data_IF_173541261269
#
_entry.id   IF_173541261269
#
_cell.length_a   1.000
_cell.length_b   1.000
_cell.length_c   1.000
_cell.angle_alpha   90.00
_cell.angle_beta   90.00
_cell.angle_gamma   90.00
#
_symmetry.space_group_name_H-M   'P 1'
#
loop_
_entity.id
_entity.type
_entity.pdbx_description
1 polymer ?
#
# COMPACT_ATOMS: atom_id res chain seq x y z
N UNK A 1 -4.10 0.53 -12.53
CA UNK A 1 -2.64 0.29 -11.61
C UNK A 1 -3.60 1.59 -10.06
N UNK A 2 -3.39 0.92 -9.09
CA UNK A 2 -3.58 1.61 -8.01
C UNK A 2 -2.86 2.72 -7.41
N UNK A 3 -3.49 4.06 -7.21
CA UNK A 3 -2.60 5.60 -7.09
C UNK A 3 -2.23 5.75 -8.71
N UNK A 4 -2.84 5.86 -9.22
CA UNK A 4 -2.52 6.32 -10.93
C UNK A 4 -1.63 7.50 -11.04
N UNK A 5 -0.91 7.62 -11.27
CA UNK A 5 0.24 8.45 -11.58
C UNK A 5 0.53 9.24 -10.08
N UNK A 6 0.51 9.22 -8.72
CA UNK A 6 0.55 9.39 -7.51
C UNK A 6 1.62 8.60 -7.04
N UNK A 7 2.11 7.46 -7.00
CA UNK A 7 2.84 6.74 -6.82
C UNK A 7 4.45 7.25 -7.28
N UNK A 8 4.51 7.24 -8.89
CA UNK A 8 5.45 7.19 -9.53
C UNK A 8 5.91 9.05 -9.18
N UNK A 9 4.91 10.11 -9.04
CA UNK A 9 5.08 10.83 -8.24
C UNK A 9 5.73 11.36 -6.71
N UNK A 10 5.04 10.58 -5.85
CA UNK A 10 5.69 9.91 -4.67
C UNK A 10 7.33 9.86 -4.96
N UNK A 11 7.69 8.98 -5.68
CA UNK A 11 8.88 8.28 -5.43
C UNK A 11 9.74 9.30 -6.21
N UNK A 12 9.32 10.37 -6.84
CA UNK A 12 10.47 11.39 -7.87
C UNK A 12 10.16 12.67 -6.48
N UNK A 13 9.23 12.50 -5.84
CA UNK A 13 9.26 13.32 -4.91
C UNK A 13 10.78 13.34 -3.60
N UNK A 14 10.43 12.18 -3.10
CA UNK A 14 11.16 11.49 -2.15
C UNK A 14 12.60 11.49 -2.72
N UNK A 15 13.10 11.51 -4.07
CA UNK A 15 14.15 11.06 -4.38
C UNK A 15 14.38 12.84 -4.76
N UNK A 16 13.54 13.55 -4.61
CA UNK A 16 14.64 14.81 -4.24
C UNK A 16 14.69 15.21 -2.92
N UNK A 17 13.51 15.01 -2.21
CA UNK A 17 14.08 15.02 -0.73
C UNK A 17 14.94 14.49 -0.31
N UNK A 18 15.52 13.47 -0.42
CA UNK A 18 16.70 12.58 -0.37
C UNK A 18 17.93 13.42 -1.06
N UNK A 19 17.83 13.96 -1.97
CA UNK A 19 18.84 14.45 -2.91
C UNK A 19 19.37 15.91 -2.32
N UNK A 20 18.22 16.73 -1.85
CA UNK A 20 18.90 17.65 -0.87
C UNK A 20 19.24 17.36 0.16
N UNK A 21 18.55 16.33 0.97
CA UNK A 21 19.10 15.98 2.32
C UNK A 21 20.48 15.94 1.98
N UNK A 22 21.12 14.88 1.21
CA UNK A 22 22.80 14.68 0.86
C UNK A 22 23.53 15.68 0.39
N UNK A 23 22.92 16.70 -0.31
CA UNK A 23 23.73 18.13 -0.66
C UNK A 23 24.23 18.49 0.15
N UNK A 24 22.83 19.02 1.29
CA UNK A 24 23.03 20.14 2.13
C UNK A 24 23.42 19.00 3.69
N UNK A 25 23.85 18.00 3.42
CA UNK A 25 24.56 17.02 4.57
C UNK A 25 23.89 17.41 5.99
N UNK A 26 22.46 17.09 5.88
CA UNK A 26 21.51 16.92 7.12
C UNK A 26 20.86 15.49 6.67
N UNK A 27 20.21 15.48 7.47
CA UNK A 27 19.07 14.21 7.87
C UNK A 27 18.27 14.35 7.29
N UNK A 28 17.53 13.59 6.65
CA UNK A 28 16.54 13.21 5.17
C UNK A 28 15.60 13.23 6.36
N UNK A 29 15.02 12.84 7.19
CA UNK A 29 13.51 13.14 8.29
C UNK A 29 13.87 14.40 8.48
N UNK A 30 14.55 15.08 8.71
CA UNK A 30 14.61 16.41 9.27
C UNK A 30 14.33 17.65 8.43
N UNK A 31 14.59 16.85 6.71
CA UNK A 31 14.42 17.45 5.76
C UNK A 31 12.70 17.48 5.43
N UNK A 32 12.32 16.08 5.45
CA UNK A 32 11.05 16.02 5.36
C UNK A 32 9.99 16.74 6.61
N UNK A 33 10.38 16.46 7.83
CA UNK A 33 9.87 17.63 8.95
C UNK A 33 9.44 19.04 8.72
N UNK A 34 10.53 19.57 8.37
CA UNK A 34 11.53 20.52 7.84
C UNK A 34 9.96 21.04 6.41
N UNK A 35 9.63 20.89 5.51
CA UNK A 35 8.89 21.25 4.50
C UNK A 35 7.70 20.43 4.43
N UNK A 36 7.09 19.70 5.88
CA UNK A 36 6.01 19.47 6.13
C UNK A 36 4.74 20.62 5.50
N UNK A 37 4.03 20.76 5.35
CA UNK A 37 2.60 21.76 4.75
C UNK A 37 2.70 22.12 6.25
N UNK A 38 2.10 23.42 6.44
CA UNK A 38 1.13 23.94 7.52
C UNK A 38 -0.11 24.26 6.94
N UNK A 39 -0.82 24.48 7.60
CA UNK A 39 -2.63 24.69 7.06
C UNK A 39 -2.78 25.78 6.06
N UNK A 40 -1.51 26.68 6.10
CA UNK A 40 -1.79 27.95 5.59
C UNK A 40 -1.23 27.67 4.39
N UNK A 41 -0.20 26.94 4.43
CA UNK A 41 0.34 26.18 2.97
C UNK A 41 -0.26 25.20 1.80
N UNK A 42 -1.22 24.68 2.95
CA UNK A 42 -2.12 23.52 2.54
C UNK A 42 -3.21 24.46 1.55
N UNK A 43 -3.57 25.49 1.97
CA UNK A 43 -4.44 26.60 1.25
C UNK A 43 -4.01 26.91 0.10
N UNK A 44 -2.36 27.29 -0.29
CA UNK A 44 -1.85 27.51 -1.25
C UNK A 44 -1.53 26.33 -2.54
N UNK A 45 -1.73 25.24 -1.84
CA UNK A 45 -1.67 24.26 -3.10
C UNK A 45 -2.45 23.44 -3.40
N UNK A 46 -3.61 22.99 -2.39
CA UNK A 46 -4.82 22.65 -2.64
C UNK A 46 -6.15 23.64 -2.70
N UNK A 47 -6.34 23.97 -3.99
CA UNK A 47 -7.48 24.77 -3.84
C UNK A 47 -8.93 24.08 -3.74
N UNK A 48 -9.54 25.35 -2.51
CA UNK A 48 -11.09 24.40 -2.13
C UNK A 48 -10.94 22.93 -1.55
N UNK A 49 -9.99 22.45 -1.47
CA UNK A 49 -9.81 21.12 -0.99
C UNK A 49 -9.23 20.68 0.67
N UNK A 50 -7.99 21.89 0.96
CA UNK A 50 -7.14 21.39 2.25
C UNK A 50 -8.23 21.38 3.22
N UNK A 51 -9.35 21.63 3.61
CA UNK A 51 -10.40 21.43 5.03
C UNK A 51 -10.11 22.64 5.92
N UNK A 52 -10.98 22.33 7.26
CA UNK A 52 -10.46 23.31 8.25
C UNK A 52 -9.32 22.90 9.01
N UNK A 53 -9.03 23.76 9.68
CA UNK A 53 -7.45 23.26 10.44
C UNK A 53 -7.44 22.14 11.12
N UNK A 54 -8.56 21.72 11.72
CA UNK A 54 -8.51 20.77 12.75
C UNK A 54 -8.57 19.47 11.80
N UNK A 55 -8.71 19.15 10.60
CA UNK A 55 -8.73 18.30 9.59
C UNK A 55 -7.87 18.14 9.10
N UNK A 56 -6.58 18.84 8.90
CA UNK A 56 -5.04 18.98 8.88
C UNK A 56 -4.33 17.63 9.97
N UNK A 57 -4.61 16.50 9.69
CA UNK A 57 -4.08 15.44 10.89
C UNK A 57 -2.68 15.01 10.62
N UNK A 58 -2.05 15.70 9.34
CA UNK A 58 -0.72 14.76 8.96
C UNK A 58 0.32 15.57 9.98
N UNK A 59 0.39 16.57 10.95
CA UNK A 59 1.55 16.53 11.57
C UNK A 59 1.46 15.86 13.33
N UNK A 60 0.23 15.94 13.93
CA UNK A 60 0.03 15.12 14.89
C UNK A 60 0.23 13.52 14.30
N UNK A 61 -0.41 13.31 13.71
CA UNK A 61 0.35 11.81 12.63
C UNK A 61 1.92 11.39 12.80
N UNK A 62 2.44 12.15 12.15
CA UNK A 62 4.18 12.72 12.06
C UNK A 62 4.36 12.37 13.78
N UNK A 63 4.24 13.06 14.62
CA UNK A 63 4.30 13.17 15.74
C UNK A 63 3.69 11.78 16.58
N UNK A 64 2.90 11.29 16.57
CA UNK A 64 2.61 10.18 17.16
C UNK A 64 3.13 9.13 16.68
N UNK A 65 3.60 8.72 15.14
CA UNK A 65 4.11 7.99 14.94
C UNK A 65 5.73 7.45 15.29
N UNK A 66 6.06 8.57 15.29
CA UNK A 66 7.91 8.91 15.96
C UNK A 66 7.98 7.87 17.04
N UNK A 67 6.80 8.80 17.96
CA UNK A 67 6.76 8.47 19.34
C UNK A 67 6.11 6.53 19.28
N UNK A 68 5.12 6.16 18.93
CA UNK A 68 4.76 4.97 18.73
C UNK A 68 5.64 3.83 18.13
N UNK A 69 6.21 4.04 17.22
CA UNK A 69 7.36 3.41 16.55
C UNK A 69 8.25 3.37 16.92
N UNK A 70 9.08 4.09 18.37
CA UNK A 70 10.21 4.13 18.95
C UNK A 70 11.32 4.73 17.63
N UNK A 71 10.57 5.49 16.46
CA UNK A 71 11.76 6.21 16.07
C UNK A 71 13.24 6.52 16.20
N UNK A 72 12.92 7.25 17.19
CA UNK A 72 14.82 8.07 17.33
C UNK A 72 15.11 6.80 17.84
N UNK A 73 14.59 5.93 18.93
CA UNK A 73 15.85 4.75 19.71
C UNK A 73 15.79 3.70 18.46
N UNK A 74 15.26 3.18 17.63
CA UNK A 74 15.66 2.74 16.59
C UNK A 74 16.76 3.40 15.52
N UNK A 75 16.49 4.85 15.36
CA UNK A 75 17.40 5.28 14.31
C UNK A 75 18.91 4.90 15.19
N UNK A 76 19.05 5.17 16.66
CA UNK A 76 20.11 4.91 16.79
C UNK A 76 20.47 3.36 16.77
N UNK A 77 19.85 2.61 17.07
CA UNK A 77 19.86 1.39 17.20
C UNK A 77 20.80 1.26 15.77
N UNK A 78 19.92 1.53 14.80
CA UNK A 78 20.46 1.22 13.20
C UNK A 78 22.02 1.76 13.23
N UNK A 79 22.32 2.61 13.38
CA UNK A 79 23.53 3.76 13.93
C UNK A 79 24.79 2.94 13.98
N UNK A 80 24.12 2.01 15.53
CA UNK A 80 25.42 1.02 16.35
C UNK A 80 25.55 -0.53 15.67
N UNK A 81 24.06 -0.91 15.14
CA UNK A 81 24.34 -1.68 13.98
C UNK A 81 25.21 -1.70 12.75
N UNK A 82 24.47 -1.16 12.39
CA UNK A 82 25.75 -0.33 11.19
C UNK A 82 27.39 -0.22 11.27
N UNK A 83 27.61 0.26 12.45
CA UNK A 83 28.91 0.01 13.13
C UNK A 83 29.76 -1.04 13.28
N UNK A 84 28.52 -2.18 13.66
CA UNK A 84 29.33 -3.47 14.36
C UNK A 84 29.30 -4.60 13.13
N UNK A 85 28.36 -4.46 12.31
CA UNK A 85 28.01 -5.30 11.31
C UNK A 85 28.84 -5.07 10.14
N UNK A 86 29.47 -5.72 9.47
CA UNK A 86 30.52 -6.06 8.30
C UNK A 86 29.71 -6.11 7.03
N UNK A 87 29.41 -7.01 6.98
CA UNK A 87 28.46 -7.91 5.70
C UNK A 87 26.70 -7.55 6.21
N UNK A 88 25.90 -6.76 6.63
CA UNK A 88 24.61 -6.46 6.69
C UNK A 88 24.83 -4.85 7.29
N UNK A 89 23.53 -4.09 6.47
CA UNK A 89 22.84 -2.93 6.83
C UNK A 89 21.92 -2.68 7.26
N UNK A 90 22.04 -1.75 7.99
CA UNK A 90 20.30 -1.51 8.33
C UNK A 90 19.61 -0.21 8.20
N UNK A 91 18.74 -0.09 7.58
CA UNK A 91 18.57 1.64 7.49
C UNK A 91 17.00 1.53 7.57
N UNK A 92 16.50 2.80 8.12
CA UNK A 92 14.82 3.60 8.44
C UNK A 92 14.83 4.28 7.74
N UNK A 93 13.18 4.39 7.79
CA UNK A 93 13.07 5.71 7.13
C UNK A 93 11.62 6.19 6.97
N UNK A 94 11.20 7.25 7.33
CA UNK A 94 10.06 7.43 7.76
C UNK A 94 9.79 8.87 6.61
N UNK A 95 7.86 8.47 6.25
CA UNK A 95 7.44 9.28 5.40
C UNK A 95 5.85 9.28 5.56
N UNK A 96 5.59 10.68 4.60
CA UNK A 96 4.42 10.99 5.25
C UNK A 96 3.46 10.67 3.64
N UNK A 97 2.03 10.92 3.91
CA UNK A 97 1.14 10.92 2.61
C UNK A 97 0.32 12.12 2.79
N UNK A 98 0.27 12.54 1.63
CA UNK A 98 -0.95 13.93 1.68
C UNK A 98 -1.59 13.08 -0.28
N UNK A 99 -2.84 12.83 0.09
CA UNK A 99 -3.39 12.49 -1.01
C UNK A 99 -4.81 13.01 -1.26
N UNK A 100 -5.04 13.94 -2.97
CA UNK A 100 -6.33 14.15 -2.82
C UNK A 100 -7.56 13.31 -3.52
N UNK A 101 -8.13 13.21 -3.05
CA UNK A 101 -9.26 12.27 -3.57
C UNK A 101 -10.59 13.78 -4.02
N UNK A 102 -11.18 12.39 -4.44
CA UNK A 102 -12.48 13.33 -5.79
C UNK A 102 -13.58 12.52 -5.78
N UNK A 103 -14.88 12.54 -4.88
CA UNK A 103 -16.09 12.02 -4.88
C UNK A 103 -16.74 12.33 -6.40
N UNK A 104 -17.31 11.27 -6.88
CA UNK A 104 -18.32 11.31 -8.17
C UNK A 104 -19.94 11.15 -8.21
N UNK A 105 -20.46 11.66 -8.61
CA UNK A 105 -22.10 11.46 -8.43
C UNK A 105 -22.43 9.99 -8.83
N UNK A 106 -23.19 9.20 -7.87
CA UNK A 106 -23.38 8.18 -7.83
C UNK A 106 -24.66 7.80 -7.77
N UNK A 107 -25.51 6.73 -8.33
CA UNK A 107 -26.77 6.47 -8.25
C UNK A 107 -26.84 5.21 -7.04
N UNK A 108 -27.88 5.18 -6.14
CA UNK A 108 -28.32 3.94 -5.53
C UNK A 108 -29.74 3.70 -5.75
N UNK A 109 -30.55 2.59 -5.06
CA UNK A 109 -31.71 2.54 -5.41
C UNK A 109 -32.15 1.63 -3.83
N UNK A 110 -32.95 0.83 -3.76
CA UNK A 110 -33.06 0.58 -2.32
C UNK A 110 -34.69 -0.07 -2.26
N UNK A 111 -35.14 -1.27 -2.27
CA UNK A 111 -36.49 -1.77 -2.50
C UNK A 111 -36.52 -2.96 -1.13
N UNK A 112 -37.65 -2.39 -0.52
CA UNK A 112 -38.04 -3.18 0.61
C UNK A 112 -39.15 -4.52 -0.03
N UNK A 113 -39.01 -5.54 0.02
CA UNK A 113 -40.09 -6.56 -0.47
C UNK A 113 -41.18 -6.72 0.97
N UNK A 114 -42.24 -7.53 0.51
CA UNK A 114 -43.40 -7.67 1.53
C UNK A 114 -43.32 -8.35 2.59
N UNK A 115 -41.91 -9.15 2.50
CA UNK A 115 -41.43 -9.90 3.42
C UNK A 115 -40.75 -9.06 4.74
N UNK A 116 -39.89 -7.96 4.39
CA UNK A 116 -39.65 -7.35 4.91
C UNK A 116 -38.03 -7.11 5.03
N UNK A 117 -37.81 -8.29 3.90
CA UNK A 117 -35.85 -8.17 3.34
C UNK A 117 -36.35 -7.21 2.15
N UNK A 118 -34.49 -6.41 2.44
CA UNK A 118 -34.34 -5.52 1.92
C UNK A 118 -33.69 -5.97 0.63
N UNK A 119 -33.82 -5.33 -0.42
CA UNK A 119 -32.90 -5.19 -1.93
C UNK A 119 -31.96 -3.97 -1.93
N UNK A 120 -30.98 -3.71 -2.11
CA UNK A 120 -29.59 -2.61 -2.28
C UNK A 120 -29.01 -2.63 -3.45
N UNK A 121 -29.07 -1.78 -4.70
CA UNK A 121 -28.75 -1.74 -5.60
C UNK A 121 -27.77 -0.71 -5.80
N UNK A 122 -26.62 -0.97 -6.09
CA UNK A 122 -25.37 0.54 -6.26
C UNK A 122 -24.16 0.09 -7.54
N UNK A 123 -24.09 1.18 -8.35
CA UNK A 123 -23.40 1.51 -9.68
C UNK A 123 -21.66 0.71 -9.24
N UNK A 124 -21.35 1.01 -7.99
CA UNK A 124 -20.26 0.07 -7.35
C UNK A 124 -19.94 -1.65 -7.39
N UNK A 125 -19.05 -1.31 -7.90
CA UNK A 125 -18.66 -3.41 -8.64
C UNK A 125 -17.48 -4.01 -7.06
N UNK A 126 -17.89 -4.62 -6.58
CA UNK A 126 -16.77 -5.33 -5.42
C UNK A 126 -15.97 -6.19 -6.00
N UNK A 127 -14.75 -5.95 -5.73
CA UNK A 127 -13.32 -6.56 -6.17
C UNK A 127 -12.44 -7.11 -4.97
N UNK A 128 -13.37 -6.95 -3.59
CA UNK A 128 -12.66 -7.39 -2.69
C UNK A 128 -12.35 -6.65 -1.44
N UNK A 129 -12.76 -5.15 -1.94
CA UNK A 129 -12.45 -3.75 -1.11
C UNK A 129 -13.73 -3.51 -0.34
N UNK A 130 -14.63 -4.65 -0.36
CA UNK A 130 -15.57 -4.34 0.69
C UNK A 130 -16.84 -3.59 0.73
N UNK A 131 -17.04 -2.82 -0.44
CA UNK A 131 -18.27 -1.82 -0.96
C UNK A 131 -19.54 -2.66 -0.92
N UNK A 132 -19.43 -3.70 -0.95
CA UNK A 132 -21.11 -4.74 -1.09
C UNK A 132 -20.96 -4.30 0.85
N UNK A 133 -19.93 -4.39 1.53
CA UNK A 133 -20.51 -4.82 3.08
C UNK A 133 -20.55 -3.14 3.40
N UNK A 134 -19.86 -2.38 3.10
CA UNK A 134 -20.31 -1.23 3.63
C UNK A 134 -21.69 -0.75 3.03
N UNK A 135 -22.15 -0.99 2.19
CA UNK A 135 -23.62 -0.48 1.73
C UNK A 135 -24.28 -0.86 2.18
N UNK A 136 -24.30 -2.41 3.03
CA UNK A 136 -25.04 -3.74 3.29
C UNK A 136 -25.61 -2.68 4.80
N UNK A 137 -24.11 -2.40 5.13
CA UNK A 137 -24.09 -1.93 6.60
C UNK A 137 -24.90 -0.71 6.62
N UNK A 138 -24.88 0.13 5.50
CA UNK A 138 -25.21 1.50 5.68
C UNK A 138 -26.67 1.53 5.41
N UNK A 139 -27.59 0.11 4.59
CA UNK A 139 -28.60 0.66 4.87
C UNK A 139 -29.89 -0.02 5.93
N UNK A 140 -28.47 -1.31 6.98
CA UNK A 140 -29.45 -1.06 7.48
C UNK A 140 -29.16 -0.03 8.83
N UNK A 141 -28.17 0.39 8.63
CA UNK A 141 -27.72 1.49 9.68
C UNK A 141 -29.16 2.88 9.77
N UNK A 142 -29.47 2.85 7.94
CA UNK A 142 -30.35 4.02 7.98
C UNK A 142 -31.50 3.62 7.61
N UNK A 143 -32.29 2.54 7.46
CA UNK A 143 -33.74 2.10 7.54
C UNK A 143 -33.54 1.59 9.66
N UNK A 144 -32.52 1.35 10.32
CA UNK A 144 -32.55 1.29 11.83
C UNK A 144 -32.96 2.25 12.51
N UNK A 145 -32.95 3.35 12.11
CA UNK A 145 -33.39 4.71 12.51
C UNK A 145 -34.80 4.56 12.73
N UNK A 146 -35.70 3.97 11.82
CA UNK A 146 -37.33 3.74 12.24
C UNK A 146 -37.43 3.20 13.89
N UNK A 147 -36.60 2.82 14.28
CA UNK A 147 -36.72 1.87 15.55
C UNK A 147 -37.85 1.09 16.26
N UNK A 148 -38.11 0.12 15.04
CA UNK A 148 -38.88 -1.36 15.29
C UNK A 148 -38.60 -1.90 16.00
N UNK A 149 -39.15 -2.94 16.56
CA UNK A 149 -38.85 -3.80 17.69
C UNK A 149 -37.73 -4.81 17.31
N UNK A 150 -36.84 -5.93 17.61
CA UNK A 150 -35.91 -6.50 16.70
C UNK A 150 -34.79 -5.75 15.66
N UNK A 151 -35.20 -4.64 15.61
CA UNK A 151 -34.12 -3.65 14.93
C UNK A 151 -32.39 -4.51 14.52
N UNK A 152 -32.18 -4.92 15.73
CA UNK A 152 -30.79 -5.80 15.43
C UNK A 152 -30.58 -6.68 14.48
N UNK A 153 -31.70 -7.16 13.77
CA UNK A 153 -31.65 -8.49 12.38
C UNK A 153 -31.79 -7.66 11.48
N UNK A 154 -31.88 -6.30 11.34
CA UNK A 154 -32.20 -5.75 9.81
C UNK A 154 -30.91 -6.09 8.63
N UNK A 155 -29.61 -5.97 9.96
CA UNK A 155 -28.55 -6.15 8.82
C UNK A 155 -28.38 -7.84 7.97
N UNK A 156 -29.16 -8.99 8.55
CA UNK A 156 -28.94 -9.80 7.89
C UNK A 156 -30.67 -10.04 6.61
N UNK A 157 -31.37 -9.12 7.15
CA UNK A 157 -32.15 -8.85 6.15
C UNK A 157 -31.97 -8.09 4.65
N UNK A 158 -31.15 -7.20 5.01
CA UNK A 158 -30.37 -6.45 3.69
C UNK A 158 -29.63 -7.67 2.97
N UNK A 159 -29.80 -7.58 1.49
CA UNK A 159 -29.25 -7.90 0.33
C UNK A 159 -28.72 -7.22 -0.60
N UNK A 160 -27.54 -6.81 -0.92
CA UNK A 160 -27.29 -5.78 -2.05
C UNK A 160 -27.24 -7.15 -3.05
N UNK A 161 -27.36 -7.00 -4.32
CA UNK A 161 -27.39 -7.50 -5.39
C UNK A 161 -26.52 -7.15 -6.71
N UNK A 162 -26.38 -7.93 -7.53
CA UNK A 162 -25.15 -7.62 -9.00
C UNK A 162 -25.98 -6.35 -9.49
N UNK A 163 -24.74 -5.46 -10.07
CA UNK A 163 -25.00 -4.32 -10.35
C UNK A 163 -25.69 -4.38 -12.18
N UNK A 164 -26.71 -4.06 -12.41
CA UNK A 164 -26.96 -3.80 -13.83
C UNK A 164 -27.37 -2.39 -14.34
N UNK A 165 -27.06 -2.54 -15.47
CA UNK A 165 -27.42 -1.24 -16.33
C UNK A 165 -28.87 -0.83 -16.31
N UNK A 166 -29.43 -1.92 -16.90
CA UNK A 166 -30.72 -2.13 -16.92
C UNK A 166 -31.64 -1.66 -15.79
N UNK A 167 -30.93 -1.59 -14.56
CA UNK A 167 -31.26 -1.27 -13.24
C UNK A 167 -31.44 -0.12 -12.61
N UNK A 168 -30.32 0.15 -12.81
CA UNK A 168 -29.12 1.08 -12.34
C UNK A 168 -28.46 1.79 -13.36
N UNK A 169 -29.07 2.87 -14.17
CA UNK A 169 -28.42 3.53 -15.20
C UNK A 169 -27.05 4.63 -14.48
N UNK A 170 -26.20 4.99 -15.47
CA UNK A 170 -25.17 5.56 -14.72
C UNK A 170 -24.36 5.52 -13.46
N UNK A 171 -24.49 4.10 -13.86
CA UNK A 171 -23.46 3.52 -12.62
C UNK A 171 -21.61 3.66 -12.11
N UNK A 172 -21.41 4.58 -13.53
CA UNK A 172 -20.27 4.42 -13.94
C UNK A 172 -18.94 3.65 -13.60
N UNK A 173 -18.05 4.29 -13.30
CA UNK A 173 -16.84 3.08 -12.85
C UNK A 173 -16.41 3.17 -11.38
N UNK A 174 -16.15 1.81 -11.03
CA UNK A 174 -15.67 2.08 -9.36
C UNK A 174 -13.92 1.89 -9.56
N UNK A 175 -13.49 2.93 -8.81
CA UNK A 175 -12.06 3.56 -9.11
C UNK A 175 -11.50 4.93 -7.90
N UNK A 176 -10.57 5.51 -8.05
CA UNK A 176 -10.86 6.79 -7.33
C UNK A 176 -10.97 6.97 -5.74
N UNK A 177 -10.71 5.80 -5.00
CA UNK A 177 -11.04 5.12 -3.76
C UNK A 177 -11.99 5.43 -2.91
N UNK A 178 -12.94 6.33 -3.35
CA UNK A 178 -14.45 7.12 -3.19
C UNK A 178 -15.70 6.59 -3.66
N UNK A 179 -15.64 5.44 -4.36
CA UNK A 179 -17.08 4.69 -4.92
C UNK A 179 -17.59 4.40 -3.82
N UNK A 180 -17.13 3.39 -2.83
CA UNK A 180 -17.65 2.84 -1.48
C UNK A 180 -19.05 3.84 -1.10
N UNK A 181 -17.92 4.92 -0.20
CA UNK A 181 -18.40 6.40 0.05
C UNK A 181 -19.71 6.85 -0.53
N UNK A 182 -19.56 7.33 -1.85
CA UNK A 182 -20.54 7.38 -2.72
C UNK A 182 -22.18 6.28 -2.82
N UNK A 183 -21.37 5.12 -3.03
CA UNK A 183 -22.47 4.36 -2.84
C UNK A 183 -23.12 4.51 -1.31
N UNK A 184 -22.53 4.59 -0.67
CA UNK A 184 -23.64 4.27 0.65
C UNK A 184 -24.09 5.70 0.90
N UNK A 185 -23.78 6.82 0.53
CA UNK A 185 -24.60 7.79 0.77
C UNK A 185 -25.53 8.16 -0.27
N UNK A 186 -25.45 7.73 -1.60
CA UNK A 186 -26.96 7.29 -2.24
C UNK A 186 -27.83 6.04 -1.76
N UNK A 187 -27.61 5.36 -1.02
CA UNK A 187 -28.34 4.23 -0.44
C UNK A 187 -28.94 4.81 1.10
N UNK A 188 -28.10 5.95 1.69
CA UNK A 188 -28.57 6.35 2.59
C UNK A 188 -29.46 7.41 2.18
N UNK A 189 -29.71 8.20 1.27
CA UNK A 189 -30.75 9.00 0.56
C UNK A 189 -31.93 8.20 0.06
N UNK A 190 -31.77 6.83 -0.51
CA UNK A 190 -32.64 6.49 -0.82
C UNK A 190 -33.56 5.69 0.27
N UNK A 191 -32.73 5.48 1.26
CA UNK A 191 -33.61 4.51 2.51
C UNK A 191 -33.84 6.20 3.36
N UNK A 192 -34.38 7.44 3.57
CA UNK A 192 -34.43 8.45 3.89
C UNK A 192 -35.96 8.61 3.31
N UNK A 193 -35.99 8.28 1.52
CA UNK A 193 -36.97 8.51 1.40
C UNK A 193 -38.00 7.55 1.46
N UNK A 194 -37.50 6.42 1.92
CA UNK A 194 -38.47 5.20 2.32
C UNK A 194 -38.60 5.56 3.61
N UNK A 195 -37.64 5.70 4.41
CA UNK A 195 -38.21 6.18 5.69
C UNK A 195 -39.34 7.05 5.68
N UNK A 196 -39.52 8.82 5.10
CA UNK A 196 -40.12 9.45 4.94
C UNK A 196 -41.38 9.04 4.95
N UNK A 197 -41.70 8.53 4.20
CA UNK A 197 -42.89 6.94 3.66
C UNK A 197 -43.42 6.16 4.79
N UNK A 198 -42.62 5.90 5.25
CA UNK A 198 -43.13 4.69 6.48
C UNK A 198 -43.26 4.99 7.94
N UNK A 199 -42.66 6.63 8.16
CA UNK A 199 -42.52 7.24 9.73
C UNK A 199 -44.10 7.81 9.85
N UNK A 200 -44.92 7.98 9.16
CA UNK A 200 -46.69 8.26 9.95
C UNK A 200 -47.21 7.04 9.78
N UNK A 201 -47.13 5.91 8.86
CA UNK A 201 -47.73 5.18 9.49
C UNK A 201 -47.10 4.45 10.83
N UNK A 202 -45.63 4.05 11.29
CA UNK A 202 -45.48 3.66 11.76
C UNK A 202 -45.93 4.48 13.23
N UNK A 203 -45.83 5.51 13.73
CA UNK A 203 -46.64 6.71 14.10
C UNK A 203 -47.54 6.04 14.57
N UNK A 204 -49.05 6.16 13.66
CA UNK A 204 -50.62 5.49 13.87
C UNK A 204 -50.63 4.39 14.55
N UNK A 205 -49.50 3.64 14.10
CA UNK A 205 -49.66 1.85 14.10
C UNK A 205 -49.25 2.09 15.95
N UNK A 206 -48.06 2.41 15.87
CA UNK A 206 -47.92 2.72 17.39
C UNK A 206 -48.20 3.01 18.40
N UNK A 207 -49.41 3.96 18.14
CA UNK A 207 -50.37 4.72 18.62
C UNK A 207 -51.21 3.46 19.18
N UNK A 208 -51.80 3.00 17.96
CA UNK A 208 -53.08 1.64 18.24
C UNK A 208 -52.35 0.35 19.11
N UNK A 209 -51.51 -0.05 18.77
CA UNK A 209 -50.96 -1.30 18.96
C UNK A 209 -49.44 -1.11 20.15
N UNK A 210 -49.27 0.04 20.82
CA UNK A 210 -47.78 -0.06 21.10
C UNK A 210 -46.56 -0.46 20.60
N UNK A 211 -45.40 -1.05 20.84
CA UNK A 211 -44.63 -1.83 19.68
C UNK A 211 -44.83 -2.03 18.75
N UNK A 212 -43.87 -2.41 17.31
CA UNK A 212 -44.32 -2.63 16.48
C UNK A 212 -42.76 -3.28 15.94
N UNK A 213 -43.33 -4.30 15.15
CA UNK A 213 -42.13 -4.99 14.58
C UNK A 213 -41.84 -4.88 13.11
N UNK A 214 -40.44 -4.75 12.53
CA UNK A 214 -40.35 -4.57 11.30
C UNK A 214 -41.51 -4.98 10.14
N UNK A 215 -41.82 -6.37 9.90
CA UNK A 215 -42.68 -7.18 9.17
C UNK A 215 -43.95 -6.84 9.12
N UNK A 216 -44.16 -6.39 10.38
CA UNK A 216 -45.68 -6.00 10.69
C UNK A 216 -45.83 -4.61 9.77
N UNK A 217 -45.18 -3.66 10.39
CA UNK A 217 -44.89 -2.27 9.61
C UNK A 217 -44.88 -2.39 7.82
N UNK A 218 -44.16 -3.09 7.33
CA UNK A 218 -44.17 -3.29 6.27
C UNK A 218 -45.09 -4.13 5.54
N UNK A 219 -45.83 -4.79 6.14
CA UNK A 219 -47.51 -5.84 5.61
C UNK A 219 -48.40 -4.30 5.78
N UNK A 220 -48.43 -4.00 6.45
CA UNK A 220 -49.19 -2.87 6.29
C UNK A 220 -49.05 -1.49 5.44
N UNK A 221 -47.95 -1.29 5.57
CA UNK A 221 -47.44 -0.59 4.16
C UNK A 221 -47.49 -0.78 2.98
N UNK A 222 -47.51 -2.08 2.80
CA UNK A 222 -47.79 -2.91 1.51
C UNK A 222 -49.31 -2.93 1.19
N UNK A 223 -50.37 -3.43 2.22
CA UNK A 223 -51.67 -3.13 2.17
C UNK A 223 -52.44 -1.70 1.84
N UNK A 224 -52.00 -0.77 2.16
CA UNK A 224 -52.04 1.00 2.14
C UNK A 224 -51.40 1.40 0.67
N UNK A 225 -50.72 0.22 0.07
CA UNK A 225 -50.15 0.94 -1.52
C UNK A 225 -48.92 1.90 -1.04
N UNK A 226 -48.70 1.75 0.00
CA UNK A 226 -47.06 2.22 -0.04
C UNK A 226 -46.28 2.27 -0.97
N UNK A 227 -45.48 3.22 -1.84
CA UNK A 227 -44.19 2.66 -2.68
C UNK A 227 -43.24 2.50 -1.71
N UNK A 228 -42.58 1.21 -1.57
CA UNK A 228 -41.62 0.51 -1.14
C UNK A 228 -39.91 0.66 -1.57
N UNK A 229 -40.33 1.28 -2.59
CA UNK A 229 -39.07 1.51 -3.88
C UNK A 229 -38.29 2.87 -3.71
N UNK A 230 -37.44 3.08 -3.45
CA UNK A 230 -36.95 5.06 -3.58
C UNK A 230 -35.31 4.25 -4.31
N UNK A 231 -35.08 5.23 -5.34
CA UNK A 231 -34.09 5.44 -5.86
C UNK A 231 -33.33 6.89 -5.95
N UNK A 232 -32.15 7.20 -5.66
CA UNK A 232 -31.76 8.47 -5.71
C UNK A 232 -30.24 8.28 -6.15
N UNK A 233 -29.61 10.13 -6.60
CA UNK A 233 -28.82 9.90 -7.52
C UNK A 233 -27.83 11.21 -6.48
N UNK A 234 -26.71 10.61 -5.49
CA UNK A 234 -25.89 11.55 -5.07
C UNK A 234 -25.36 12.24 -6.04
N UNK A 235 -25.20 13.78 -5.59
CA UNK A 235 -24.29 14.33 -5.93
C UNK A 235 -23.91 15.22 -5.33
N UNK A 236 -22.34 15.20 -4.77
CA UNK A 236 -21.53 16.00 -3.86
C UNK A 236 -21.50 17.57 -4.22
N UNK A 237 -21.76 17.75 -3.13
CA UNK A 237 -21.68 19.26 -3.08
C UNK A 237 -20.09 20.20 -3.47
N UNK A 238 -20.19 21.25 -4.41
CA UNK A 238 -18.60 21.43 -3.99
C UNK A 238 -17.76 21.63 -3.30
N UNK A 239 -18.13 22.06 -2.32
CA UNK A 239 -17.31 21.86 -0.85
C UNK A 239 -16.78 20.76 -0.11
N UNK A 240 -17.92 19.55 -0.30
CA UNK A 240 -17.82 17.81 -0.23
C UNK A 240 -17.28 17.03 -2.06
N UNK A 241 -16.47 17.49 -2.84
CA UNK A 241 -16.77 16.99 -4.18
C UNK A 241 -14.63 16.65 -3.88
N UNK A 242 -14.28 17.24 -2.95
CA UNK A 242 -12.77 17.19 -2.53
C UNK A 242 -12.18 17.25 -1.40
N UNK A 243 -10.81 16.04 -1.20
CA UNK A 243 -10.60 16.66 -0.02
C UNK A 243 -8.88 15.83 0.12
N UNK A 244 -8.15 16.18 1.19
CA UNK A 244 -7.37 15.10 1.40
C UNK A 244 -7.24 14.44 2.43
N UNK A 245 -6.33 13.12 2.18
CA UNK A 245 -5.72 12.09 2.66
C UNK A 245 -4.32 12.02 3.41
N UNK A 246 -4.66 11.72 4.71
CA UNK A 246 -3.46 11.90 5.57
C UNK A 246 -2.67 10.74 6.23
N UNK A 247 -1.47 10.47 6.35
CA UNK A 247 -0.57 8.77 6.95
C UNK A 247 0.62 9.41 6.78
N UNK A 248 1.63 8.42 7.53
CA UNK A 248 2.95 8.94 7.52
C UNK A 248 2.96 6.78 8.03
N UNK A 249 4.30 6.47 7.51
CA UNK A 249 4.94 5.02 7.52
C UNK A 249 6.15 5.32 8.39
N UNK A 250 7.06 4.86 8.89
CA UNK A 250 8.25 3.97 9.24
C UNK A 250 8.74 2.75 8.80
N UNK A 251 9.50 2.53 8.22
CA UNK A 251 9.88 0.92 7.72
C UNK A 251 11.42 1.28 8.10
N UNK A 252 11.72 0.05 8.73
CA UNK A 252 13.21 -0.63 8.35
C UNK A 252 13.66 -1.74 8.12
N UNK A 253 14.24 -1.70 7.37
CA UNK A 253 15.41 -2.88 6.66
C UNK A 253 16.47 -3.26 6.74
N UNK A 254 17.28 -4.42 6.77
CA UNK A 254 18.57 -4.81 6.90
C UNK A 254 18.76 -5.41 5.01
N UNK A 255 20.10 -4.98 4.89
CA UNK A 255 20.33 -5.41 3.58
C UNK A 255 21.29 -6.19 3.45
N UNK A 256 21.92 -7.30 2.96
CA UNK A 256 22.73 -8.66 2.96
C UNK A 256 23.76 -8.16 1.70
N UNK A 257 25.10 -7.22 2.67
CA UNK A 257 26.12 -7.00 1.09
C UNK A 257 26.72 -8.14 0.66
N UNK A 258 26.31 -9.34 0.93
CA UNK A 258 26.97 -10.35 -0.12
C UNK A 258 25.93 -10.77 -0.93
N UNK A 259 24.93 -10.76 -0.74
CA UNK A 259 23.72 -11.41 -1.86
C UNK A 259 23.14 -9.80 -2.32
N UNK A 260 22.36 -9.31 -1.33
CA UNK A 260 21.82 -8.01 -1.91
C UNK A 260 20.52 -8.61 -1.51
N UNK A 261 20.11 -9.27 -0.75
CA UNK A 261 19.04 -9.79 -0.03
C UNK A 261 18.23 -8.69 1.17
N UNK A 262 16.88 -8.23 1.16
CA UNK A 262 16.64 -7.02 1.57
C UNK A 262 15.72 -7.78 2.15
N UNK A 263 15.81 -7.28 4.18
CA UNK A 263 15.01 -8.24 4.71
C UNK A 263 14.17 -6.82 5.03
N UNK A 264 12.33 -7.30 5.13
CA UNK A 264 11.86 -6.17 6.04
C UNK A 264 11.60 -6.57 7.20
N UNK A 265 12.06 -5.87 8.23
CA UNK A 265 12.37 -5.86 9.90
C UNK A 265 10.98 -5.70 10.15
N UNK A 266 10.63 -4.62 10.16
CA UNK A 266 9.36 -3.60 10.63
C UNK A 266 9.09 -2.53 9.97
N UNK A 267 7.68 -2.35 10.21
CA UNK A 267 7.24 -1.29 9.42
C UNK A 267 5.61 -0.66 10.36
N UNK A 268 5.34 0.27 10.56
CA UNK A 268 4.70 1.26 11.48
C UNK A 268 3.77 2.12 10.87
N UNK A 269 2.51 2.05 10.62
CA UNK A 269 1.38 3.13 9.58
C UNK A 269 0.72 3.52 10.72
N UNK A 270 0.53 5.04 10.56
CA UNK A 270 -0.71 5.45 11.09
C UNK A 270 -1.09 6.40 9.62
N UNK A 271 -2.79 5.83 9.74
CA UNK A 271 -3.64 6.50 8.47
C UNK A 271 -4.81 7.27 8.96
N UNK A 272 -5.30 8.36 8.62
CA UNK A 272 -6.41 8.57 8.75
C UNK A 272 -7.65 8.32 7.67
N UNK A 273 -8.39 7.98 8.58
CA UNK A 273 -9.78 7.38 7.94
C UNK A 273 -11.01 8.29 8.35
N UNK A 274 -10.95 9.11 8.95
CA UNK A 274 -11.80 9.78 9.70
C UNK A 274 -12.87 8.33 10.68
N UNK A 275 -13.85 8.79 10.41
CA UNK A 275 -15.06 7.59 10.98
C UNK A 275 -15.19 6.75 10.39
N UNK A 276 -14.26 5.90 9.88
CA UNK A 276 -14.20 4.91 9.59
C UNK A 276 -15.55 4.07 9.22
N UNK A 277 -16.26 3.64 8.15
CA UNK A 277 -17.38 3.15 8.26
C UNK A 277 -17.10 1.49 8.33
N UNK A 278 -16.55 1.02 8.59
CA UNK A 278 -15.86 -0.44 9.04
C UNK A 278 -14.18 -0.64 8.83
N UNK A 279 -14.22 -0.28 10.14
CA UNK A 279 -12.54 -0.53 10.28
C UNK A 279 -11.52 -1.44 10.04
N UNK A 280 -12.38 -2.62 10.24
CA UNK A 280 -11.90 -4.41 9.89
C UNK A 280 -11.57 -4.16 8.40
N UNK A 281 -12.69 -3.71 7.70
CA UNK A 281 -12.60 -3.35 5.70
C UNK A 281 -11.10 -2.39 5.85
N UNK A 282 -11.19 -1.22 6.44
CA UNK A 282 -10.15 -0.17 6.08
C UNK A 282 -8.85 -0.66 6.39
N UNK A 283 -8.52 -1.42 7.69
CA UNK A 283 -7.74 -1.90 8.29
C UNK A 283 -7.18 -2.60 6.94
N UNK A 284 -7.61 -4.06 6.64
CA UNK A 284 -7.42 -4.68 5.15
C UNK A 284 -7.17 -3.71 4.38
N UNK A 285 -7.44 -3.42 3.67
CA UNK A 285 -7.37 -1.79 2.84
C UNK A 285 -5.63 -1.38 2.50
N UNK A 286 -5.61 -0.85 3.91
CA UNK A 286 -4.34 -0.17 4.27
C UNK A 286 -3.41 -0.97 4.22
N UNK A 287 -3.28 -2.32 4.78
CA UNK A 287 -2.19 -3.21 4.87
C UNK A 287 -1.95 -3.98 3.13
N UNK A 288 -3.03 -4.15 2.31
CA UNK A 288 -2.95 -4.59 1.08
C UNK A 288 -2.26 -3.77 0.44
N UNK A 289 -2.58 -2.32 0.44
CA UNK A 289 -1.90 -1.15 -0.47
C UNK A 289 -0.58 -1.60 -0.01
N UNK A 290 -0.40 -1.02 1.32
CA UNK A 290 1.31 -1.00 1.70
C UNK A 290 2.22 -1.94 0.83
N UNK A 291 1.52 -3.34 1.08
CA UNK A 291 2.29 -4.75 0.53
C UNK A 291 2.48 -4.75 -1.18
N UNK A 292 1.03 -3.93 -1.65
CA UNK A 292 1.44 -3.71 -3.28
C UNK A 292 2.09 -2.54 -3.73
N UNK A 293 2.51 -1.31 -2.69
CA UNK A 293 3.28 -0.43 -3.06
C UNK A 293 4.69 -1.00 -2.64
N UNK A 294 5.11 -2.43 -1.92
CA UNK A 294 6.27 -2.77 -1.59
C UNK A 294 6.78 -3.41 -2.29
N UNK A 295 5.67 -4.33 -3.13
CA UNK A 295 6.06 -4.90 -4.38
C UNK A 295 6.29 -4.14 -5.39
N UNK A 296 6.03 -3.05 -5.53
CA UNK A 296 6.40 -2.09 -6.77
C UNK A 296 7.35 -1.49 -6.39
N UNK A 297 7.75 -1.53 -5.22
CA UNK A 297 9.23 -0.51 -5.18
C UNK A 297 10.23 -1.64 -4.80
N UNK A 298 10.28 -2.66 -4.46
CA UNK A 298 11.07 -3.87 -3.92
C UNK A 298 11.23 -5.16 -5.09
N UNK A 299 10.08 -5.88 -5.95
CA UNK A 299 10.26 -7.10 -5.87
C UNK A 299 10.10 -6.81 -7.18
N UNK A 300 8.84 -5.94 -7.81
CA UNK A 300 7.98 -6.37 -9.10
C UNK A 300 8.67 -5.80 -10.03
N UNK A 301 9.40 -6.46 -10.71
CA UNK A 301 10.17 -6.44 -12.10
C UNK A 301 8.99 -6.53 -13.72
N UNK A 302 9.56 -5.84 -14.91
CA UNK A 302 8.77 -5.92 -16.16
C UNK A 302 9.80 -5.64 -16.73
N UNK A 303 10.47 -6.90 -16.99
CA UNK A 303 11.76 -6.92 -17.57
C UNK A 303 11.02 -7.02 -19.43
N UNK A 304 11.87 -6.50 -20.66
CA UNK A 304 11.77 -6.33 -21.84
C UNK A 304 12.82 -6.85 -22.48
N UNK A 305 12.50 -7.82 -23.62
CA UNK A 305 13.51 -8.10 -24.67
C UNK A 305 13.41 -6.89 -25.55
N UNK A 306 15.04 -6.72 -26.64
CA UNK A 306 15.47 -5.39 -27.47
C UNK A 306 14.24 -5.53 -28.62
N UNK A 307 13.17 -6.12 -28.63
CA UNK A 307 12.17 -6.12 -29.54
C UNK A 307 10.94 -5.22 -28.34
N UNK A 308 11.25 -4.94 -27.54
CA UNK A 308 9.76 -4.94 -26.60
C UNK A 308 8.99 -5.98 -25.95
N UNK A 309 9.13 -7.38 -26.24
CA UNK A 309 8.24 -8.55 -26.03
C UNK A 309 8.59 -8.32 -24.18
N UNK A 310 7.53 -8.72 -23.49
CA UNK A 310 7.19 -8.53 -22.44
C UNK A 310 8.72 -10.36 -21.74
N UNK A 311 9.42 -10.57 -21.04
CA UNK A 311 9.93 -11.64 -20.36
C UNK A 311 9.26 -12.49 -19.52
N UNK A 312 8.89 -11.20 -18.94
CA UNK A 312 7.80 -11.83 -17.40
C UNK A 312 6.29 -12.18 -18.03
N UNK A 313 6.26 -13.51 -18.62
CA UNK A 313 4.32 -13.52 -18.91
C UNK A 313 3.79 -14.04 -18.29
N UNK A 314 4.66 -14.61 -16.76
CA UNK A 314 3.36 -15.23 -15.99
C UNK A 314 3.98 -15.22 -14.57
N UNK A 315 3.41 -15.96 -13.37
CA UNK A 315 3.96 -15.82 -11.78
C UNK A 315 5.51 -16.43 -11.84
N UNK A 316 6.02 -17.40 -12.71
CA UNK A 316 7.17 -17.97 -12.61
C UNK A 316 8.29 -16.56 -12.41
N UNK A 317 7.83 -15.37 -13.75
CA UNK A 317 8.99 -14.57 -14.02
C UNK A 317 8.53 -13.41 -12.84
N UNK A 318 7.54 -12.97 -12.92
CA UNK A 318 6.71 -12.02 -12.30
C UNK A 318 6.18 -11.95 -10.99
N UNK A 319 7.47 -11.51 -9.54
CA UNK A 319 7.03 -11.65 -7.87
C UNK A 319 6.47 -11.06 -7.39
N UNK A 320 5.23 -10.96 -7.20
CA UNK A 320 4.53 -10.32 -6.09
C UNK A 320 4.78 -10.48 -4.35
N UNK A 321 4.44 -9.87 -3.95
CA UNK A 321 4.88 -9.78 -2.52
C UNK A 321 4.17 -11.23 -1.99
N UNK A 322 5.00 -12.17 -1.04
CA UNK A 322 4.59 -13.09 -0.89
C UNK A 322 4.90 -13.38 1.07
N UNK A 323 4.87 -14.42 1.62
CA UNK A 323 4.43 -14.40 3.34
C UNK A 323 5.82 -13.81 4.09
N UNK A 324 6.93 -14.40 3.22
CA UNK A 324 8.33 -14.40 3.37
C UNK A 324 8.90 -12.62 3.04
N UNK A 325 8.13 -12.26 1.95
CA UNK A 325 8.82 -10.81 1.47
C UNK A 325 7.58 -9.47 2.19
N UNK A 326 6.94 -9.44 2.97
CA UNK A 326 5.98 -8.94 3.93
C UNK A 326 7.20 -8.14 5.44
N UNK A 327 7.11 -7.16 6.05
CA UNK A 327 7.30 -6.55 6.94
C UNK A 327 7.40 -7.97 7.97
N UNK A 328 8.16 -8.16 8.90
CA UNK A 328 8.23 -9.30 9.53
C UNK A 328 7.53 -8.97 11.29
N UNK A 329 7.29 -7.81 11.15
CA UNK A 329 6.53 -6.61 11.91
C UNK A 329 5.92 -5.51 11.69
N UNK A 330 4.62 -6.50 11.03
CA UNK A 330 3.55 -4.96 10.63
C UNK A 330 2.42 -4.44 11.25
N UNK A 331 2.82 -3.32 11.68
CA UNK A 331 2.44 -2.31 12.82
C UNK A 331 0.84 -1.34 11.93
N UNK A 332 -0.11 -1.94 12.40
CA UNK A 332 -1.28 -0.63 11.27
C UNK A 332 -2.42 -0.05 12.19
N UNK A 333 -2.53 1.23 12.17
CA UNK A 333 -3.14 2.05 13.47
C UNK A 333 -3.72 2.81 12.35
N UNK A 334 -5.43 2.57 12.41
CA UNK A 334 -6.67 3.64 11.79
C UNK A 334 -6.49 4.86 13.05
N UNK A 335 -6.17 6.20 12.77
CA UNK A 335 -6.82 7.22 13.28
C UNK A 335 -7.82 7.52 12.52
N UNK A 336 -9.23 7.95 13.95
CA UNK A 336 -10.24 7.91 14.05
C UNK A 336 -9.99 9.59 14.00
N UNK A 337 -9.87 10.51 12.74
CA UNK A 337 -10.10 12.18 13.00
C UNK A 337 -11.88 11.98 13.13
N UNK A 338 -12.27 13.08 13.93
CA UNK A 338 -13.12 13.81 14.37
C UNK A 338 -14.31 14.15 13.15
N UNK A 339 -15.25 14.63 13.72
CA UNK A 339 -16.47 15.26 12.57
C UNK A 339 -16.20 16.18 11.89
N UNK A 340 -16.30 15.06 10.82
CA UNK A 340 -16.30 16.02 9.26
C UNK A 340 -17.55 15.99 8.51
N UNK A 341 -18.01 17.68 8.73
CA UNK A 341 -19.35 17.61 8.24
C UNK A 341 -19.58 17.75 6.31
N UNK A 342 -18.75 17.84 5.90
CA UNK A 342 -18.51 17.19 4.66
C UNK A 342 -18.91 16.20 4.04
N UNK A 343 -18.63 15.04 4.72
CA UNK A 343 -17.93 13.85 4.22
C UNK A 343 -19.42 12.82 4.89
N UNK A 344 -19.45 11.77 4.15
CA UNK A 344 -20.07 10.97 4.00
C UNK A 344 -19.75 10.41 5.44
N UNK A 345 -20.72 10.03 6.68
CA UNK A 345 -20.28 9.98 7.89
C UNK A 345 -19.09 10.47 8.69
N UNK A 346 -18.36 11.22 8.20
CA UNK A 346 -17.44 11.87 8.06
C UNK A 346 -16.22 10.66 7.98
N UNK A 347 -16.37 9.63 7.11
CA UNK A 347 -15.34 9.06 6.81
C UNK A 347 -14.00 9.80 5.83
N UNK A 348 -13.28 8.98 5.40
CA UNK A 348 -12.47 8.85 4.41
C UNK A 348 -11.62 7.75 3.51
N UNK A 349 -11.25 7.58 2.64
CA UNK A 349 -10.89 6.24 2.04
C UNK A 349 -9.90 6.28 2.19
N UNK A 350 -9.48 4.49 2.25
CA UNK A 350 -8.15 3.90 2.18
C UNK A 350 -8.07 2.97 1.29
N UNK A 351 -8.37 3.36 0.02
CA UNK A 351 -7.91 2.77 -1.13
C UNK A 351 -6.63 2.90 -1.39
N UNK A 352 -6.51 3.92 -2.48
CA UNK A 352 -5.23 4.22 -2.97
C UNK A 352 -4.43 5.07 -1.88
N UNK A 353 -4.48 5.58 -1.32
CA UNK A 353 -3.61 6.63 -0.66
C UNK A 353 -2.58 5.71 0.23
N UNK A 354 -2.77 4.50 0.86
CA UNK A 354 -1.73 3.67 1.65
C UNK A 354 -0.69 2.82 1.15
N UNK A 355 -0.64 2.93 -0.53
CA UNK A 355 0.25 2.22 -1.29
C UNK A 355 1.45 3.37 -1.29
N UNK A 356 1.02 4.39 -1.07
CA UNK A 356 2.61 5.41 -1.18
C UNK A 356 3.46 5.43 -0.34
N UNK A 357 3.08 4.88 0.93
CA UNK A 357 3.54 5.14 1.91
C UNK A 357 4.56 3.67 1.99
N UNK A 358 4.55 2.83 1.17
CA UNK A 358 5.94 1.71 0.38
C UNK A 358 7.15 2.63 0.43
N UNK A 359 6.89 3.68 -0.17
CA UNK A 359 7.96 4.34 -0.65
C UNK A 359 9.22 4.44 0.92
N UNK A 360 8.18 4.38 2.37
CA UNK A 360 9.21 4.25 3.21
C UNK A 360 10.08 3.05 3.21
N UNK A 361 10.09 1.90 2.54
CA UNK A 361 10.64 0.72 2.93
C UNK A 361 11.81 0.82 1.51
N UNK A 362 11.57 1.37 0.40
CA UNK A 362 12.94 2.19 -1.22
C UNK A 362 13.61 2.82 -0.16
N UNK A 363 13.00 4.08 0.84
CA UNK A 363 14.03 5.10 1.64
C UNK A 363 14.89 4.42 2.50
N UNK A 364 14.61 3.44 3.29
CA UNK A 364 15.34 2.67 3.96
C UNK A 364 15.96 1.49 3.63
N UNK A 365 15.89 1.13 2.61
CA UNK A 365 16.98 0.49 1.73
C UNK A 365 17.75 1.65 0.98
N UNK A 366 17.52 2.39 0.75
CA UNK A 366 18.26 3.82 0.10
C UNK A 366 19.51 3.77 1.26
N UNK A 367 19.14 4.20 2.69
CA UNK A 367 19.96 4.63 3.65
C UNK A 367 20.60 2.93 4.01
N UNK A 368 20.07 2.13 3.99
CA UNK A 368 21.10 0.96 4.07
C UNK A 368 22.18 0.58 3.21
N UNK A 369 22.11 0.95 1.53
CA UNK A 369 23.22 1.05 0.89
C UNK A 369 23.91 2.35 0.68
N UNK A 370 23.60 3.58 1.30
CA UNK A 370 24.33 4.46 1.96
C UNK A 370 25.10 3.96 3.01
N UNK A 371 24.94 3.32 4.00
CA UNK A 371 25.54 2.92 5.15
C UNK A 371 27.41 1.52 4.19
N UNK A 372 26.95 1.05 3.47
CA UNK A 372 27.38 -0.23 3.03
C UNK A 372 28.25 0.45 2.06
N UNK A 373 27.97 1.81 1.22
CA UNK A 373 29.23 2.90 0.28
C UNK A 373 29.70 3.63 1.37
N UNK A 374 29.75 4.20 2.70
CA UNK A 374 30.37 4.36 3.53
C UNK A 374 31.94 3.10 3.62
N UNK A 375 31.27 2.51 4.30
CA UNK A 375 32.39 1.03 4.69
C UNK A 375 32.74 0.71 3.70
N UNK A 376 32.46 0.87 2.39
CA UNK A 376 33.48 0.30 1.34
C UNK A 376 34.41 1.51 0.95
N UNK A 377 34.45 3.38 0.96
CA UNK A 377 35.15 3.90 0.57
C UNK A 377 35.88 3.71 1.96
N UNK A 378 35.78 3.00 3.13
CA UNK A 378 36.64 3.48 4.39
C UNK A 378 37.77 2.51 4.40
N UNK A 379 37.10 1.23 3.54
CA UNK A 379 38.39 0.34 2.88
C UNK A 379 39.43 0.49 1.91
N UNK A 380 39.17 1.40 0.85
CA UNK A 380 39.47 1.89 -0.43
C UNK A 380 40.83 3.03 -0.25
N UNK A 381 40.66 3.54 0.78
CA UNK A 381 41.54 4.71 1.33
C UNK A 381 41.65 5.89 0.52
N UNK A 382 40.37 6.25 -0.46
CA UNK A 382 40.01 6.84 -1.37
C UNK A 382 38.99 7.89 -0.82
N UNK A 383 39.58 9.29 -0.91
CA UNK A 383 39.00 10.30 -0.38
C UNK A 383 37.87 10.74 -1.91
N UNK A 384 37.30 9.90 -2.30
CA UNK A 384 36.23 10.35 -3.02
C UNK A 384 34.74 10.27 -2.57
N UNK A 385 34.38 11.87 -2.69
CA UNK A 385 33.25 12.40 -2.02
C UNK A 385 32.26 11.47 -2.24
N UNK A 386 31.05 10.99 -0.86
CA UNK A 386 30.19 10.11 -1.70
C UNK A 386 29.20 10.51 -2.48
N UNK A 387 29.34 9.59 -3.41
CA UNK A 387 28.79 10.28 -4.90
C UNK A 387 27.24 10.28 -4.22
N UNK A 388 26.22 10.89 -4.63
CA UNK A 388 24.76 11.11 -4.76
C UNK A 388 24.37 9.57 -5.96
N UNK A 389 24.01 8.72 -5.22
CA UNK A 389 23.66 7.08 -6.40
C UNK A 389 21.76 7.39 -6.52
N UNK A 390 21.38 6.93 -7.40
CA UNK A 390 20.30 6.81 -7.87
C UNK A 390 19.66 5.44 -7.73
N UNK A 391 19.15 4.98 -6.87
CA UNK A 391 18.34 3.84 -6.74
C UNK A 391 17.37 3.92 -7.35
N UNK A 392 16.98 3.13 -8.45
CA UNK A 392 15.91 2.62 -8.99
C UNK A 392 14.73 2.06 -8.88
N UNK A 393 13.61 2.09 -9.31
CA UNK A 393 12.72 1.06 -8.83
C UNK A 393 12.24 0.35 -9.97
N UNK A 394 12.38 -1.08 -9.74
CA UNK A 394 12.41 -1.66 -8.23
C UNK A 394 14.03 -1.86 -7.67
N UNK A 395 13.96 -1.95 -6.99
CA UNK A 395 14.83 -2.11 -6.09
C UNK A 395 15.20 -3.67 -6.06
N UNK A 396 15.10 -4.44 -6.35
CA UNK A 396 15.33 -5.80 -6.20
C UNK A 396 16.72 -6.30 -5.93
N UNK A 397 16.93 -7.35 -5.53
CA UNK A 397 17.97 -8.05 -5.21
C UNK A 397 19.07 -7.56 -5.75
N UNK A 398 19.67 -8.04 -6.79
CA UNK A 398 20.67 -7.80 -7.94
C UNK A 398 21.16 -6.64 -8.11
N UNK A 399 20.08 -5.36 -7.69
CA UNK A 399 20.19 -3.59 -8.02
C UNK A 399 20.75 -2.90 -7.04
N UNK A 400 20.46 -3.58 -5.70
CA UNK A 400 20.34 -3.54 -4.42
C UNK A 400 22.18 -4.40 -3.99
N UNK A 401 22.30 -5.09 -5.00
CA UNK A 401 24.00 -5.85 -5.10
C UNK A 401 24.89 -4.95 -5.22
N UNK A 402 24.44 -4.72 -6.54
CA UNK A 402 25.36 -4.00 -7.47
C UNK A 402 25.65 -2.65 -6.53
N UNK A 403 24.57 -1.45 -6.36
CA UNK A 403 25.20 -0.33 -5.42
C UNK A 403 25.68 -0.74 -4.05
N UNK A 404 25.58 -1.62 -3.87
CA UNK A 404 26.35 -2.05 -2.66
C UNK A 404 28.01 -2.12 -2.53
N UNK A 405 28.38 -2.90 -3.91
CA UNK A 405 29.37 -3.06 -4.56
C UNK A 405 29.78 -4.77 -4.85
N UNK A 406 30.00 -4.63 -6.23
CA UNK A 406 30.01 -6.41 -5.90
C UNK A 406 31.54 -6.80 -5.88
N UNK A 407 32.61 -6.00 -5.81
CA UNK A 407 33.62 -6.23 -5.39
C UNK A 407 34.27 -6.45 -3.40
N UNK A 408 32.66 -6.11 -3.08
CA UNK A 408 33.23 -6.03 -1.26
C UNK A 408 33.94 -6.41 -0.96
N UNK A 409 33.72 -7.76 -0.87
CA UNK A 409 34.61 -8.78 -0.29
C UNK A 409 35.90 -8.93 -0.59
N UNK A 410 36.09 -8.27 -1.91
CA UNK A 410 37.89 -8.17 -2.56
C UNK A 410 38.22 -7.09 -1.82
N UNK A 411 37.87 -5.84 -1.72
CA UNK A 411 38.19 -4.68 -1.24
C UNK A 411 38.44 -4.99 0.17
N UNK A 412 37.60 -5.43 1.22
CA UNK A 412 37.72 -5.82 2.39
C UNK A 412 38.94 -6.69 2.68
N UNK A 413 38.70 -8.27 1.63
CA UNK A 413 40.56 -8.53 2.22
C UNK A 413 41.76 -7.00 1.67
N UNK A 414 41.44 -7.10 0.62
CA UNK A 414 42.77 -5.95 0.31
C UNK A 414 43.01 -4.93 1.61
N UNK A 415 42.22 -4.73 2.26
CA UNK A 415 42.25 -3.67 3.24
C UNK A 415 42.56 -4.55 4.86
N UNK A 416 42.43 -5.34 4.93
CA UNK A 416 42.84 -6.11 6.05
C UNK A 416 43.76 -6.75 5.95
N UNK A 417 44.42 -6.86 4.66
CA UNK A 417 45.61 -7.37 4.73
C UNK A 417 46.75 -6.21 4.70
N UNK A 418 46.35 -4.82 4.13
CA UNK A 418 47.27 -3.45 4.22
C UNK A 418 46.99 -3.43 5.83
N UNK A 419 46.69 -3.61 6.45
CA UNK A 419 46.60 -3.91 7.94
C UNK A 419 47.26 -4.39 8.85
N UNK A 420 47.25 -5.98 8.49
CA UNK A 420 47.72 -6.87 9.16
C UNK A 420 49.19 -6.68 8.85
N UNK A 421 49.89 -6.41 7.74
CA UNK A 421 51.35 -6.00 7.41
C UNK A 421 51.99 -4.97 8.06
N UNK A 422 51.05 -4.33 9.01
CA UNK A 422 51.55 -2.87 9.73
C UNK A 422 52.29 -4.15 11.12
N UNK A 423 51.64 -5.15 11.49
CA UNK A 423 52.14 -6.05 12.59
C UNK A 423 53.44 -6.46 12.78
N UNK A 424 53.82 -7.12 13.91
CA UNK A 424 55.37 -7.54 14.14
C UNK A 424 55.45 -9.19 13.27
N UNK A 425 56.47 -9.14 13.07
CA UNK A 425 57.21 -10.24 11.99
C UNK A 425 56.89 -11.41 12.39
N UNK A 426 56.45 -12.45 13.35
CA UNK A 426 56.49 -13.25 14.07
C UNK A 426 55.39 -14.59 13.58
N UNK A 427 54.41 -13.64 12.38
CA UNK A 427 53.24 -14.66 12.02
C UNK A 427 53.14 -14.29 10.99
N UNK A 428 54.36 -13.84 9.96
CA UNK A 428 54.27 -13.16 8.91
C UNK A 428 53.51 -14.40 7.44
N UNK A 429 54.17 -15.70 7.69
CA UNK A 429 54.48 -16.33 6.58
C UNK A 429 53.43 -17.87 6.78
N UNK A 430 52.53 -18.24 7.37
CA UNK A 430 51.81 -18.85 7.08
C UNK A 430 50.25 -18.64 7.10
N UNK A 431 49.82 -17.01 7.35
CA UNK A 431 49.00 -16.40 6.60
C UNK A 431 48.48 -15.91 5.46
N UNK A 432 49.47 -15.28 5.29
CA UNK A 432 50.07 -15.22 3.82
C UNK A 432 49.01 -16.26 2.58
N UNK A 433 49.74 -17.35 2.73
CA UNK A 433 49.51 -18.22 1.82
C UNK A 433 47.96 -19.16 1.62
N UNK A 434 47.33 -18.95 3.07
CA UNK A 434 46.26 -19.28 3.69
C UNK A 434 44.82 -17.93 2.59
N UNK A 435 45.56 -17.05 2.63
CA UNK A 435 44.05 -16.10 2.49
C UNK A 435 44.43 -16.15 0.85
N UNK A 436 46.02 -15.96 0.02
CA UNK A 436 46.08 -16.22 -1.47
C UNK A 436 45.32 -17.41 -1.67
N UNK A 437 45.19 -18.54 -1.16
CA UNK A 437 44.31 -19.85 -1.29
C UNK A 437 42.44 -19.50 -1.62
N UNK A 438 42.37 -18.43 -0.74
CA UNK A 438 40.69 -18.43 -1.24
C UNK A 438 40.25 -17.06 -1.67
N UNK A 439 41.23 -16.41 -2.27
CA UNK A 439 41.13 -15.33 -2.86
C UNK A 439 41.50 -16.36 -4.46
N UNK A 440 42.00 -17.17 -4.69
CA UNK A 440 41.91 -17.86 -5.69
C UNK A 440 40.79 -18.83 -5.88
N UNK A 441 40.30 -19.28 -4.34
CA UNK A 441 39.16 -20.46 -4.84
C UNK A 441 37.82 -19.28 -5.28
N UNK A 442 37.73 -18.02 -4.87
CA UNK A 442 36.81 -17.17 -5.02
C UNK A 442 36.62 -16.87 -6.49
N UNK A 443 37.87 -16.35 -7.07
CA UNK A 443 37.88 -15.74 -8.87
C UNK A 443 37.96 -16.89 -9.61
N UNK A 444 38.00 -18.13 -9.17
CA UNK A 444 37.65 -19.49 -9.94
C UNK A 444 35.90 -19.71 -9.78
N UNK A 445 35.88 -19.50 -8.76
CA UNK A 445 33.77 -19.61 -8.81
C UNK A 445 32.94 -18.47 -9.43
N UNK A 446 34.01 -17.26 -9.57
CA UNK A 446 33.48 -16.67 -10.36
C UNK A 446 33.15 -16.44 -11.85
N UNK A 447 34.45 -16.86 -12.32
CA UNK A 447 34.90 -17.79 -13.47
C UNK A 447 34.33 -18.25 -13.97
N UNK A 448 33.56 -19.41 -12.81
CA UNK A 448 33.10 -20.68 -13.44
C UNK A 448 31.18 -20.17 -13.10
N UNK A 449 31.16 -19.30 -12.97
CA UNK A 449 29.67 -18.62 -13.28
C UNK A 449 29.51 -17.87 -14.43
N UNK A 450 30.33 -17.48 -14.59
CA UNK A 450 30.56 -16.55 -16.33
C UNK A 450 30.87 -17.78 -17.35
N UNK A 451 30.92 -19.03 -16.99
CA UNK A 451 31.35 -19.83 -18.24
C UNK A 451 30.69 -20.89 -18.33
N UNK A 452 29.82 -21.02 -17.47
CA UNK A 452 28.52 -21.52 -17.09
C UNK A 452 26.90 -20.94 -18.09
N UNK A 453 27.07 -19.70 -17.37
CA UNK A 453 26.10 -19.13 -18.44
C UNK A 453 26.20 -18.84 -19.84
N UNK A 454 27.87 -18.67 -20.30
CA UNK A 454 27.98 -18.72 -21.87
C UNK A 454 27.45 -20.53 -22.06
N UNK A 455 28.17 -21.55 -21.36
CA UNK A 455 27.30 -22.63 -21.86
C UNK A 455 25.86 -22.94 -22.07
N UNK A 456 25.22 -22.61 -21.12
CA UNK A 456 24.10 -22.48 -21.22
C UNK A 456 23.10 -21.75 -22.23
N UNK A 457 23.92 -20.54 -22.66
CA UNK A 457 23.42 -20.01 -24.12
C UNK A 457 23.39 -20.33 -25.26
N UNK A 458 24.68 -21.48 -25.58
CA UNK A 458 24.69 -22.16 -26.67
C UNK A 458 24.11 -23.41 -26.84
N UNK A 459 24.39 -24.29 -26.21
CA UNK A 459 23.54 -25.41 -25.88
C UNK A 459 21.91 -25.15 -25.98
N UNK A 460 21.20 -23.84 -26.19
CA UNK A 460 19.93 -23.85 -26.69
C UNK A 460 19.75 -23.11 -28.05
N UNK A 461 20.96 -23.21 -29.34
CA UNK A 461 20.98 -22.89 -30.86
C UNK A 461 21.10 -24.16 -31.86
N UNK A 462 21.29 -25.28 -30.87
CA UNK A 462 21.85 -26.35 -31.94
C UNK A 462 20.87 -27.57 -31.40
N UNK A 463 19.50 -27.71 -31.20
CA UNK A 463 18.57 -28.48 -31.68
C UNK A 463 17.58 -28.65 -32.49
N UNK A 464 17.08 -27.50 -33.60
CA UNK A 464 15.96 -27.42 -34.33
C UNK A 464 16.65 -28.14 -35.59
N UNK A 465 16.65 -29.57 -36.00
CA UNK A 465 16.38 -29.88 -37.22
C UNK A 465 15.93 -31.15 -37.39
N UNK A 466 15.09 -31.35 -38.03
CA UNK A 466 14.40 -32.50 -38.39
C UNK A 466 13.28 -33.46 -37.23
N UNK A 467 12.21 -33.61 -37.75
CA UNK A 467 11.79 -34.49 -38.10
C UNK A 467 9.50 -33.89 -38.25
N UNK A 468 9.34 -34.22 -39.61
CA UNK A 468 7.87 -33.91 -39.78
C UNK A 468 6.74 -35.21 -39.12
N UNK A 469 5.55 -34.73 -38.83
CA UNK A 469 4.14 -35.52 -38.89
C UNK A 469 4.56 -36.59 -38.04
N UNK A 470 3.40 -36.63 -36.78
CA UNK A 470 2.44 -37.53 -36.71
C UNK A 470 1.21 -36.83 -35.73
N UNK A 471 -0.07 -37.24 -36.36
CA UNK A 471 -1.35 -36.52 -35.44
C UNK A 471 -1.25 -37.50 -34.44
N UNK A 472 -1.61 -37.28 -33.14
CA UNK A 472 -2.61 -38.01 -32.46
C UNK A 472 -2.62 -37.17 -31.03
N UNK A 473 -4.86 -36.84 -30.71
CA UNK A 473 -5.16 -37.07 -29.61
C UNK A 473 -4.39 -36.40 -28.13
N UNK A 474 -5.69 -35.97 -27.75
CA UNK A 474 -6.01 -35.18 -26.51
C UNK A 474 -6.25 -36.49 -25.54
N UNK A 475 -6.02 -36.36 -24.38
CA UNK A 475 -6.54 -36.25 -22.72
C UNK A 475 -7.00 -35.25 -21.90
N UNK A 476 -8.12 -34.77 -22.26
CA UNK A 476 -8.56 -34.67 -20.94
C UNK A 476 -8.10 -34.53 -18.66
N UNK A 477 -8.23 -33.38 -18.86
CA UNK A 477 -8.60 -33.08 -16.99
C UNK A 477 -8.28 -33.98 -16.59
N UNK A 478 -7.69 -33.20 -15.40
CA UNK A 478 -7.39 -33.96 -13.75
C UNK A 478 -7.75 -32.56 -13.24
N UNK A 479 -8.37 -32.36 -11.94
CA UNK A 479 -8.68 -31.26 -10.96
C UNK A 479 -7.82 -31.78 -9.74
N UNK A 480 -7.22 -31.04 -9.09
CA UNK A 480 -6.86 -31.03 -7.71
C UNK A 480 -6.98 -29.74 -7.39
#
# INVERSE_FOLDING_TARGET
MRGPGELQGSFIAEAVIENVAATLSIDVDSVRSINLHTHKSLQSFYDHCYGEPFEYTLPSIWSKLAVSANYEQRTEMVKEFNRSSIWRKRGISRVPVVYQLILRPTPGKVSILSDGSVVVEVGGIELGQGLWTKVKQMAAFALGTIQCDGSGSLLDKVRVVQADTVSLIQGGFTSGSTTSEACCEAVRLSCDILLERLKPLKEKLQEEMGSIKWEALILQAYMQSVNLSASSFYVPSNNSMMYLNYGAAVSEVEIDLLTGETKFLQTDIIYDCGQSLNPAVDLGQIEGAFVQGLGFFMLEEYETDLNGLSLANGTWNYKIPTIDTIPQQFNVQILNSGHHQHRVLSSKASGEPPLLLAASVHCATRAAIKEARKQLLSWSNLDEPDSTFQLRVPATMPVVKELSGLDIVERYLKWKLSRDELGPPSLKMSRSLAVTSVMLLYSTSVLLLDTTGWFLAHEHQETELGLENTEARRPSVITV
#
